data_IF_492683563674
#
_entry.id   IF_492683563674
#
_cell.length_a   1.000
_cell.length_b   1.000
_cell.length_c   1.000
_cell.angle_alpha   90.00
_cell.angle_beta   90.00
_cell.angle_gamma   90.00
#
_symmetry.space_group_name_H-M   'P 1'
#
loop_
_entity.id
_entity.type
_entity.pdbx_description
1 polymer ?
#
# COMPACT_ATOMS: atom_id res chain seq x y z
N UNK A 1 -11.13 4.30 -10.86
CA UNK A 1 -10.95 5.34 -9.66
C UNK A 1 -9.70 4.81 -9.10
N UNK A 2 -8.87 5.44 -8.74
CA UNK A 2 -8.06 4.38 -7.59
C UNK A 2 -8.18 4.16 -6.15
N UNK A 3 -7.94 2.86 -5.83
CA UNK A 3 -8.04 2.83 -4.37
C UNK A 3 -7.34 3.17 -3.19
N UNK A 4 -7.06 4.04 -2.26
CA UNK A 4 -6.18 4.45 -1.89
C UNK A 4 -6.62 3.95 -0.15
N UNK A 5 -5.02 3.36 0.03
CA UNK A 5 -5.21 2.64 1.75
C UNK A 5 -4.55 3.28 2.71
N UNK A 6 -4.52 3.93 3.47
CA UNK A 6 -4.19 5.04 4.50
C UNK A 6 -3.89 4.40 5.90
N UNK A 7 -2.68 3.86 6.90
CA UNK A 7 -2.77 3.78 7.97
C UNK A 7 -1.20 4.28 8.54
N UNK A 8 -1.84 4.47 9.64
CA UNK A 8 -0.51 5.31 10.65
C UNK A 8 0.44 4.31 11.82
N UNK A 9 1.55 4.23 11.25
CA UNK A 9 2.74 3.40 11.64
C UNK A 9 3.49 4.38 12.84
N UNK A 10 3.91 3.85 13.82
CA UNK A 10 4.54 4.44 14.95
C UNK A 10 5.27 2.89 15.38
N UNK A 11 6.74 3.71 15.31
CA UNK A 11 7.95 2.58 15.47
C UNK A 11 9.44 3.08 15.68
N UNK A 12 9.91 3.36 16.44
CA UNK A 12 12.15 3.77 16.29
C UNK A 12 12.39 2.34 17.24
N UNK A 13 13.68 1.83 16.04
CA UNK A 13 13.20 2.08 14.59
C UNK A 13 12.36 2.14 13.70
N UNK A 14 11.92 2.21 12.55
CA UNK A 14 11.12 2.22 11.58
C UNK A 14 10.56 0.94 11.40
N UNK A 15 9.55 0.27 11.54
CA UNK A 15 8.94 -1.01 11.36
C UNK A 15 9.37 -1.51 9.98
N UNK A 16 9.90 -2.30 9.76
CA UNK A 16 9.19 -2.90 8.31
C UNK A 16 7.73 -3.63 7.81
N UNK A 17 6.82 -2.78 6.76
CA UNK A 17 5.64 -3.00 6.25
C UNK A 17 5.33 -3.96 5.51
N UNK A 18 4.41 -4.46 5.31
CA UNK A 18 4.04 -5.56 4.40
C UNK A 18 2.60 -5.75 4.01
N UNK A 19 2.17 -5.22 2.37
CA UNK A 19 0.96 -5.54 2.61
C UNK A 19 0.47 -6.84 2.32
N UNK A 20 -0.89 -7.13 2.35
CA UNK A 20 -1.25 -8.62 2.34
C UNK A 20 -1.74 -8.72 1.30
N UNK A 21 -2.78 -9.70 0.14
CA UNK A 21 -3.82 -9.57 -0.52
C UNK A 21 -3.80 -10.67 -0.57
N UNK A 22 -5.01 -11.78 0.07
CA UNK A 22 -5.81 -12.76 0.38
C UNK A 22 -4.48 -13.92 0.93
N UNK A 23 -3.77 -12.92 1.88
CA UNK A 23 -2.83 -13.98 2.83
C UNK A 23 -1.56 -14.37 1.90
N UNK A 24 -1.44 -13.29 1.11
CA UNK A 24 0.08 -13.07 0.13
C UNK A 24 0.57 -11.92 0.20
N UNK A 25 1.23 -11.85 0.08
CA UNK A 25 2.48 -10.43 0.26
C UNK A 25 2.15 -9.70 -1.15
N UNK A 26 1.82 -8.78 -1.05
CA UNK A 26 1.52 -7.97 -2.23
C UNK A 26 2.50 -7.39 -2.58
N UNK A 27 3.61 -7.97 -3.83
CA UNK A 27 4.35 -6.97 -4.36
C UNK A 27 4.38 -5.58 -4.58
N UNK A 28 4.92 -4.84 -4.93
CA UNK A 28 5.41 -3.67 -5.58
C UNK A 28 5.19 -4.26 -7.23
N UNK A 29 4.25 -3.04 -7.63
CA UNK A 29 3.94 -3.18 -9.44
C UNK A 29 3.73 -1.84 -9.67
N UNK A 30 3.54 -2.03 -10.90
CA UNK A 30 2.81 -0.42 -11.74
C UNK A 30 1.37 -0.13 -11.09
N UNK A 31 1.00 -1.47 -10.55
CA UNK A 31 -0.44 -1.02 -10.18
C UNK A 31 -0.64 -1.13 -8.78
N UNK A 32 0.53 -1.41 -7.70
CA UNK A 32 0.47 -1.44 -6.14
C UNK A 32 1.65 -0.47 -5.88
N UNK A 33 1.18 1.01 -5.65
CA UNK A 33 2.69 1.47 -5.10
C UNK A 33 2.33 1.92 -3.55
N UNK A 34 3.09 1.32 -3.08
CA UNK A 34 3.62 2.14 -1.21
C UNK A 34 4.62 3.18 -0.93
N UNK A 35 3.95 4.24 -0.63
CA UNK A 35 4.74 5.01 0.14
C UNK A 35 4.54 5.54 1.72
N UNK A 36 5.34 5.69 2.51
CA UNK A 36 5.82 6.22 3.94
C UNK A 36 6.24 7.56 3.91
N UNK A 37 5.19 8.25 4.58
CA UNK A 37 5.75 9.92 4.91
C UNK A 37 6.17 9.59 6.59
N UNK A 38 6.99 9.90 6.66
CA UNK A 38 8.04 9.65 8.12
C UNK A 38 7.76 11.19 8.66
N UNK A 39 7.01 12.62 8.80
CA UNK A 39 7.13 13.20 8.80
C UNK A 39 5.76 13.10 9.41
N UNK A 40 4.36 12.55 8.39
CA UNK A 40 2.88 12.21 9.05
C UNK A 40 3.32 10.83 9.77
N UNK A 41 3.68 9.94 9.77
CA UNK A 41 4.04 8.79 10.05
C UNK A 41 2.88 7.69 9.51
N UNK A 42 2.60 8.01 7.98
CA UNK A 42 2.05 7.43 7.36
C UNK A 42 2.02 6.46 5.87
N UNK A 43 1.41 5.12 6.40
CA UNK A 43 1.85 4.23 5.22
C UNK A 43 0.90 4.19 3.97
N UNK A 44 0.74 4.80 3.31
CA UNK A 44 -0.12 4.65 1.91
C UNK A 44 -0.13 3.56 0.99
N UNK A 45 -1.09 2.96 0.14
CA UNK A 45 -1.07 1.85 -0.71
C UNK A 45 -1.78 2.70 -1.39
N UNK A 46 -1.61 2.98 -2.90
CA UNK A 46 -2.23 3.03 -4.22
C UNK A 46 -2.37 2.16 -5.12
N UNK A 47 -3.95 1.84 -5.45
CA UNK A 47 -3.73 0.71 -5.98
C UNK A 47 -4.90 1.20 -7.24
N UNK A 48 -3.81 1.25 -8.40
CA UNK A 48 -4.10 2.30 -9.80
C UNK A 48 -5.49 1.76 -10.78
N UNK A 49 -5.60 0.39 -10.63
CA UNK A 49 -6.52 -0.22 -11.33
C UNK A 49 -8.22 -0.49 -11.50
N UNK A 50 -7.75 -0.34 -12.87
CA UNK A 50 -9.65 -0.86 -13.88
C UNK A 50 -8.95 -1.16 -14.97
N UNK A 51 -8.90 -2.62 -15.10
CA UNK A 51 -8.54 -2.93 -16.04
C UNK A 51 -10.62 -4.06 -16.44
N UNK A 52 -10.85 -3.74 -17.42
CA UNK A 52 -12.25 -3.32 -18.23
C UNK A 52 -12.51 -5.43 -18.31
N UNK A 53 -11.72 -6.15 -18.21
CA UNK A 53 -11.94 -7.73 -18.48
C UNK A 53 -11.94 -8.13 -17.15
N UNK A 54 -12.52 -7.73 -16.02
CA UNK A 54 -12.68 -8.53 -14.59
C UNK A 54 -14.34 -8.09 -14.46
N UNK A 55 -15.33 -8.85 -15.88
CA UNK A 55 -16.35 -8.98 -15.78
C UNK A 55 -16.84 -10.65 -15.83
#
# INVERSE_FOLDING_TARGET
QPVILTTKIRGRPVPQFTWLRNNQPLMESTRFQTQYDFPSETLVLEISDIWPHDS
#
